data_IF_303923061004
#
_entry.id   IF_303923061004
#
_cell.length_a   1.000
_cell.length_b   1.000
_cell.length_c   1.000
_cell.angle_alpha   90.00
_cell.angle_beta   90.00
_cell.angle_gamma   90.00
#
_symmetry.space_group_name_H-M   'P 1'
#
loop_
_entity.id
_entity.type
_entity.pdbx_description
1 polymer ?
#
# COMPACT_ATOMS: atom_id res chain seq x y z
N UNK A 1 -1.94 -16.25 6.30
CA UNK A 1 -0.58 -15.48 6.49
C UNK A 1 -0.63 -13.81 6.62
N UNK A 2 0.31 -13.21 7.51
CA UNK A 2 0.14 -12.04 7.56
C UNK A 2 0.87 -11.42 6.29
N UNK A 3 0.24 -10.09 5.38
CA UNK A 3 0.81 -9.12 4.81
C UNK A 3 1.82 -8.88 5.26
N UNK A 4 2.96 -8.41 4.15
CA UNK A 4 3.81 -7.49 4.26
C UNK A 4 3.98 -6.52 3.04
N UNK A 5 3.99 -5.50 2.91
CA UNK A 5 4.72 -4.36 2.36
C UNK A 5 5.97 -3.77 2.36
N UNK A 6 7.10 -3.58 1.28
CA UNK A 6 8.44 -3.04 1.20
C UNK A 6 8.61 -2.35 -0.11
N UNK A 7 8.91 -0.75 0.25
CA UNK A 7 8.96 -0.45 -1.00
C UNK A 7 10.83 -0.40 -1.82
N UNK A 8 10.65 -0.88 -3.27
CA UNK A 8 12.09 -0.88 -3.58
C UNK A 8 12.55 0.17 -3.71
N UNK A 9 12.28 1.42 -3.56
CA UNK A 9 12.67 2.72 -4.45
C UNK A 9 12.35 3.86 -2.86
N UNK A 10 13.08 5.31 -3.23
CA UNK A 10 12.61 6.04 -2.43
C UNK A 10 11.62 7.10 -3.11
N UNK A 11 9.91 7.12 -2.91
CA UNK A 11 8.72 7.61 -2.97
C UNK A 11 8.74 9.26 -2.07
N UNK A 12 9.89 9.64 -1.07
CA UNK A 12 9.63 10.88 -0.45
C UNK A 12 9.33 12.24 -1.14
N UNK A 13 8.12 12.65 -0.81
CA UNK A 13 8.02 13.88 -2.18
C UNK A 13 7.03 13.56 -3.54
N UNK A 14 6.72 12.48 -3.52
CA UNK A 14 6.15 12.21 -4.72
C UNK A 14 5.17 12.18 -4.91
N UNK A 15 3.82 12.04 -5.66
CA UNK A 15 2.54 11.99 -5.75
C UNK A 15 2.76 10.19 -6.39
N UNK A 16 2.06 9.42 -5.23
CA UNK A 16 1.83 7.74 -5.27
C UNK A 16 0.55 7.78 -5.40
N UNK A 17 0.06 6.55 -6.60
CA UNK A 17 -1.11 6.14 -6.95
C UNK A 17 -0.95 4.30 -6.84
N UNK A 18 -1.99 4.44 -5.33
CA UNK A 18 -2.44 2.76 -4.80
C UNK A 18 -3.52 2.47 -5.95
N UNK A 19 -3.43 1.34 -7.32
CA UNK A 19 -4.19 0.73 -7.73
C UNK A 19 -4.54 -0.49 -7.29
N UNK A 20 -5.94 -0.70 -6.75
CA UNK A 20 -6.08 -2.13 -5.57
C UNK A 20 -7.21 -2.66 -6.27
N UNK A 21 -7.40 -4.29 -7.03
CA UNK A 21 -8.52 -4.35 -6.94
C UNK A 21 -9.45 -4.83 -5.71
N UNK A 22 -10.70 -5.12 -5.79
CA UNK A 22 -11.47 -5.37 -4.05
C UNK A 22 -12.42 -6.53 -5.01
N UNK A 23 -11.80 -7.38 -5.43
CA UNK A 23 -12.83 -8.79 -5.83
C UNK A 23 -12.33 -9.85 -4.65
N UNK A 24 -13.02 -10.78 -4.70
CA UNK A 24 -12.94 -11.80 -3.94
C UNK A 24 -11.74 -12.46 -4.01
N UNK A 25 -10.81 -12.41 -2.58
CA UNK A 25 -11.55 -12.40 -1.09
C UNK A 25 -11.63 -11.14 -0.44
N UNK A 26 -12.43 -10.34 -1.06
CA UNK A 26 -12.40 -8.76 -0.59
C UNK A 26 -12.02 -8.59 0.75
N UNK A 27 -12.18 -8.98 2.20
CA UNK A 27 -11.64 -8.66 3.16
C UNK A 27 -9.46 -8.94 2.97
N UNK A 28 -9.16 -9.54 2.49
CA UNK A 28 -7.71 -9.45 2.03
C UNK A 28 -7.19 -7.81 1.23
N UNK A 29 -8.07 -8.12 0.37
CA UNK A 29 -7.29 -6.93 -0.60
C UNK A 29 -7.74 -5.57 0.24
N UNK A 30 -8.88 -5.64 1.34
CA UNK A 30 -8.63 -4.21 1.68
C UNK A 30 -7.34 -4.04 2.97
N UNK A 31 -7.19 -5.19 3.43
CA UNK A 31 -5.79 -5.12 4.45
C UNK A 31 -4.52 -4.75 3.70
N UNK A 32 -4.62 -5.11 1.90
CA UNK A 32 -3.37 -5.39 1.19
C UNK A 32 -3.66 -3.54 1.42
N UNK A 33 -4.37 -2.98 0.49
CA UNK A 33 -4.98 -1.30 0.22
C UNK A 33 -4.22 -0.72 1.65
N UNK A 34 -4.58 -1.14 3.03
CA UNK A 34 -4.75 -0.41 3.89
C UNK A 34 -2.67 -0.12 4.29
N UNK A 35 -2.44 -1.45 4.43
CA UNK A 35 -1.11 -1.77 4.53
C UNK A 35 -0.09 -0.94 3.43
N UNK A 36 -0.51 -0.79 2.41
CA UNK A 36 0.70 -0.19 1.05
C UNK A 36 0.20 1.66 1.59
N UNK A 37 -1.32 2.40 1.87
CA UNK A 37 -1.05 3.39 2.24
C UNK A 37 -0.59 3.37 3.86
N UNK A 38 -0.39 2.58 4.81
CA UNK A 38 0.48 3.06 5.41
C UNK A 38 2.18 3.05 5.21
N UNK A 39 2.57 1.98 4.36
CA UNK A 39 3.60 1.85 3.99
C UNK A 39 4.10 3.21 3.32
N UNK A 40 2.93 4.09 2.16
CA UNK A 40 3.38 5.19 1.29
C UNK A 40 3.39 6.17 2.45
N UNK A 41 2.44 6.10 3.51
CA UNK A 41 2.42 7.68 4.56
C UNK A 41 3.77 7.66 5.06
N UNK A 42 4.12 6.24 5.35
CA UNK A 42 5.92 6.44 6.71
C UNK A 42 6.89 6.68 5.67
N UNK A 43 6.76 6.46 4.31
CA UNK A 43 8.04 6.72 3.56
C UNK A 43 7.88 8.34 2.76
N UNK A 44 6.53 8.82 3.44
CA UNK A 44 7.04 10.19 3.25
C UNK A 44 6.44 10.75 1.96
N UNK A 45 5.71 9.98 1.29
CA UNK A 45 4.57 10.27 -0.27
C UNK A 45 4.11 11.50 0.34
N UNK A 46 3.84 12.40 -0.68
CA UNK A 46 2.86 13.48 -0.90
C UNK A 46 1.74 13.21 -0.67
#
# INVERSE_FOLDING_TARGET
>A
GEIRAKIGETVRGSEVFIIQPLNYPSAEHIMELLILIDCMKRASAK
#
